data_IF_932092595445
#
_entry.id   IF_932092595445
#
_cell.length_a   1.000
_cell.length_b   1.000
_cell.length_c   1.000
_cell.angle_alpha   90.00
_cell.angle_beta   90.00
_cell.angle_gamma   90.00
#
_symmetry.space_group_name_H-M   'P 1'
#
loop_
_entity.id
_entity.type
_entity.pdbx_description
1 polymer ?
#
# COMPACT_ATOMS: atom_id res chain seq x y z
N UNK A 1 7.35 -24.58 -15.95
CA UNK A 1 8.53 -24.25 -16.70
C UNK A 1 7.69 -23.77 -18.25
N UNK A 2 6.75 -23.05 -18.86
CA UNK A 2 6.50 -23.73 -20.22
C UNK A 2 5.75 -22.04 -20.60
N UNK A 3 5.85 -21.17 -21.45
CA UNK A 3 4.98 -20.10 -21.77
C UNK A 3 5.45 -18.37 -21.29
N UNK A 4 7.08 -17.73 -20.80
CA UNK A 4 7.05 -16.79 -20.85
C UNK A 4 8.83 -16.62 -21.75
N UNK A 5 8.50 -17.16 -22.97
CA UNK A 5 9.97 -16.95 -23.78
C UNK A 5 9.71 -16.37 -25.36
N UNK A 6 8.27 -16.29 -25.62
CA UNK A 6 8.27 -15.94 -26.89
C UNK A 6 7.78 -14.59 -27.76
N UNK A 7 7.14 -13.98 -26.63
CA UNK A 7 7.14 -12.45 -26.69
C UNK A 7 7.55 -11.35 -26.22
N UNK A 8 8.70 -11.98 -25.37
CA UNK A 8 9.91 -10.83 -25.03
C UNK A 8 10.88 -10.97 -26.12
N UNK A 9 11.33 -12.34 -26.80
CA UNK A 9 12.17 -12.19 -27.95
C UNK A 9 11.63 -11.69 -29.48
N UNK A 10 10.49 -11.65 -29.71
CA UNK A 10 10.15 -10.58 -30.96
C UNK A 10 9.96 -9.44 -30.34
N UNK A 11 9.81 -8.38 -29.09
CA UNK A 11 9.99 -7.71 -28.81
C UNK A 11 11.54 -6.91 -29.03
N UNK A 12 12.67 -7.96 -28.72
CA UNK A 12 14.15 -7.31 -29.30
C UNK A 12 14.55 -7.70 -30.69
N UNK A 13 13.67 -8.49 -31.61
CA UNK A 13 13.86 -8.67 -32.59
C UNK A 13 13.90 -7.58 -33.74
N UNK A 14 12.33 -6.78 -33.33
CA UNK A 14 11.88 -5.37 -34.49
C UNK A 14 13.09 -4.41 -33.77
N UNK A 15 13.92 -4.24 -33.05
CA UNK A 15 15.02 -2.95 -32.69
C UNK A 15 16.45 -3.75 -33.73
N UNK A 16 16.89 -4.92 -34.46
CA UNK A 16 17.98 -5.12 -35.24
C UNK A 16 17.73 -4.92 -36.69
N UNK A 17 16.87 -4.00 -37.62
CA UNK A 17 16.97 -3.80 -38.73
C UNK A 17 17.72 -2.78 -38.99
N UNK A 18 18.57 -1.84 -37.95
CA UNK A 18 19.69 -1.12 -38.22
C UNK A 18 20.89 -0.86 -37.47
N UNK A 19 21.26 -1.98 -37.28
CA UNK A 19 22.29 -2.38 -36.48
C UNK A 19 23.59 -3.23 -36.87
N UNK A 20 24.90 -3.28 -37.30
CA UNK A 20 26.12 -4.45 -37.77
C UNK A 20 25.72 -5.51 -37.41
N UNK A 21 25.72 -6.64 -37.82
CA UNK A 21 26.11 -8.09 -37.88
C UNK A 21 26.55 -8.27 -36.20
N UNK A 22 25.88 -8.52 -35.46
CA UNK A 22 26.27 -9.71 -34.02
C UNK A 22 27.01 -11.21 -33.93
N UNK A 23 27.95 -11.48 -33.77
CA UNK A 23 28.17 -12.82 -34.26
C UNK A 23 27.66 -14.01 -32.94
N UNK A 24 27.30 -15.15 -33.65
CA UNK A 24 26.51 -15.83 -32.95
C UNK A 24 27.38 -16.68 -31.60
N UNK A 25 28.24 -15.75 -31.34
CA UNK A 25 29.57 -16.64 -30.31
C UNK A 25 28.51 -15.76 -28.61
N UNK A 26 27.17 -14.97 -28.82
CA UNK A 26 26.72 -14.65 -27.60
C UNK A 26 25.53 -15.31 -26.91
N UNK A 27 25.49 -16.36 -27.56
CA UNK A 27 24.00 -17.02 -26.56
C UNK A 27 24.89 -18.78 -25.91
N UNK A 28 25.98 -18.90 -25.83
CA UNK A 28 26.87 -20.10 -25.02
C UNK A 28 27.38 -19.53 -23.39
N UNK A 29 27.35 -18.23 -23.19
CA UNK A 29 27.89 -17.64 -21.82
C UNK A 29 26.76 -17.11 -20.82
N UNK A 30 25.93 -18.18 -20.95
CA UNK A 30 25.07 -17.52 -20.17
C UNK A 30 25.03 -18.44 -18.26
N UNK A 31 26.19 -19.19 -18.60
CA UNK A 31 26.32 -20.23 -17.39
C UNK A 31 27.76 -19.89 -16.44
N UNK A 32 27.98 -18.33 -17.08
CA UNK A 32 29.27 -18.46 -16.05
C UNK A 32 29.77 -15.92 -15.74
N UNK A 33 29.81 -15.73 -14.96
CA UNK A 33 29.61 -14.55 -14.15
C UNK A 33 31.38 -13.84 -14.85
N UNK A 34 32.30 -14.41 -15.43
CA UNK A 34 33.66 -14.23 -15.92
C UNK A 34 33.67 -13.75 -17.25
N UNK A 35 32.34 -13.89 -18.20
CA UNK A 35 32.54 -13.13 -19.70
C UNK A 35 32.57 -11.45 -19.32
N UNK A 36 32.26 -11.03 -18.79
CA UNK A 36 31.33 -9.25 -18.78
C UNK A 36 32.82 -8.33 -19.16
N UNK A 37 34.31 -8.70 -18.36
CA UNK A 37 35.47 -7.93 -18.38
C UNK A 37 36.05 -7.90 -19.85
N UNK A 38 35.79 -8.41 -20.88
CA UNK A 38 36.36 -8.71 -22.15
C UNK A 38 35.79 -8.13 -23.23
N UNK A 39 35.31 -6.75 -23.14
CA UNK A 39 34.83 -5.96 -23.86
C UNK A 39 35.39 -4.52 -23.79
N UNK A 40 37.29 -4.82 -23.72
CA UNK A 40 37.42 -3.27 -23.29
C UNK A 40 37.96 -2.70 -24.79
N UNK A 41 37.16 -2.81 -25.97
CA UNK A 41 37.44 -2.48 -27.37
C UNK A 41 36.98 -1.89 -28.40
N UNK A 42 35.88 -1.59 -27.56
CA UNK A 42 34.83 -1.18 -28.60
C UNK A 42 33.98 0.53 -28.53
N UNK A 43 34.55 1.43 -29.49
CA UNK A 43 34.50 3.01 -29.19
C UNK A 43 32.49 2.75 -29.09
N UNK A 44 31.72 2.92 -28.02
CA UNK A 44 30.25 3.22 -28.26
C UNK A 44 29.80 4.23 -27.85
N UNK A 45 28.76 4.58 -28.77
CA UNK A 45 28.85 6.11 -28.27
C UNK A 45 28.20 6.45 -26.77
N UNK A 46 27.72 7.42 -26.78
CA UNK A 46 27.37 8.03 -25.21
C UNK A 46 25.75 7.29 -24.22
N UNK A 47 25.02 7.47 -25.82
CA UNK A 47 23.71 6.60 -25.74
C UNK A 47 23.87 5.26 -25.42
N UNK A 48 24.88 4.67 -25.61
CA UNK A 48 24.81 2.95 -25.68
C UNK A 48 25.74 2.86 -24.24
N UNK A 49 25.97 3.58 -23.70
CA UNK A 49 26.97 3.62 -22.67
C UNK A 49 25.93 3.72 -21.31
N UNK A 50 24.72 4.97 -21.49
CA UNK A 50 23.64 5.17 -20.70
C UNK A 50 23.00 4.24 -20.39
N UNK A 51 22.27 3.02 -22.02
CA UNK A 51 21.62 1.92 -21.07
C UNK A 51 22.25 1.13 -21.24
N UNK A 52 23.35 0.74 -21.20
CA UNK A 52 24.11 -0.67 -20.90
C UNK A 52 24.27 -0.07 -19.05
N UNK A 53 24.45 1.31 -18.36
CA UNK A 53 24.53 1.42 -17.26
C UNK A 53 23.48 0.91 -16.56
N UNK A 54 22.36 1.02 -17.42
CA UNK A 54 20.21 1.32 -16.89
C UNK A 54 20.61 -0.51 -16.60
N UNK A 55 21.08 -1.14 -17.62
CA UNK A 55 21.04 -2.35 -17.54
C UNK A 55 21.43 -3.30 -16.53
N UNK A 56 23.14 -2.94 -16.42
CA UNK A 56 23.89 -3.72 -15.56
C UNK A 56 23.19 -2.87 -14.11
N UNK A 57 22.78 -1.81 -13.72
CA UNK A 57 21.72 -1.49 -12.31
C UNK A 57 20.62 -2.46 -12.32
N UNK A 58 20.01 -2.39 -12.99
CA UNK A 58 18.44 -3.20 -13.32
C UNK A 58 19.07 -4.47 -12.91
N UNK A 59 20.22 -5.20 -13.50
CA UNK A 59 20.54 -6.74 -13.31
C UNK A 59 20.66 -7.07 -11.83
N UNK A 60 22.12 -5.49 -11.25
CA UNK A 60 22.24 -5.73 -10.14
C UNK A 60 21.16 -5.82 -8.84
N UNK A 61 20.11 -5.45 -9.27
CA UNK A 61 19.28 -4.95 -8.18
C UNK A 61 18.28 -6.62 -8.28
N UNK A 62 18.45 -6.77 -9.31
CA UNK A 62 17.31 -8.28 -9.50
C UNK A 62 18.52 -9.40 -8.58
N UNK A 63 19.40 -9.34 -9.01
CA UNK A 63 20.51 -10.62 -8.25
C UNK A 63 20.77 -10.34 -7.15
N UNK A 64 20.96 -9.17 -6.18
CA UNK A 64 20.63 -8.98 -5.00
C UNK A 64 19.43 -9.02 -4.41
N UNK A 65 18.31 -8.98 -5.04
CA UNK A 65 17.15 -9.54 -4.63
C UNK A 65 16.75 -11.27 -4.08
N UNK A 66 17.44 -11.89 -5.28
CA UNK A 66 17.46 -13.06 -5.55
C UNK A 66 18.55 -13.47 -4.59
N UNK A 67 19.83 -13.30 -4.52
CA UNK A 67 20.74 -13.56 -3.53
C UNK A 67 20.53 -13.48 -1.59
N UNK A 68 19.58 -12.25 -1.87
CA UNK A 68 19.11 -12.03 -0.42
C UNK A 68 17.72 -13.06 -0.17
N UNK A 69 17.08 -13.60 -1.06
CA UNK A 69 15.61 -14.52 -1.29
C UNK A 69 16.87 -15.87 -0.99
N UNK A 70 17.68 -16.20 -1.70
CA UNK A 70 18.25 -17.74 -1.43
C UNK A 70 19.48 -17.37 0.11
N UNK A 71 20.16 -16.29 0.55
CA UNK A 71 20.58 -16.53 1.93
C UNK A 71 19.48 -16.12 2.92
N UNK A 72 18.23 -15.79 2.94
CA UNK A 72 17.18 -16.31 3.64
C UNK A 72 16.88 -17.54 3.89
N UNK A 73 16.71 -18.71 2.72
CA UNK A 73 16.83 -19.81 2.18
C UNK A 73 18.04 -20.56 3.39
N UNK A 74 19.42 -20.53 2.97
CA UNK A 74 19.87 -20.79 3.59
C UNK A 74 20.60 -20.38 5.43
N UNK A 75 19.95 -19.83 5.65
CA UNK A 75 20.23 -19.49 7.00
C UNK A 75 19.74 -20.79 8.20
N UNK A 76 18.48 -21.89 7.40
CA UNK A 76 18.07 -22.52 8.16
C UNK A 76 18.23 -23.58 8.15
N UNK A 77 19.29 -24.43 7.50
CA UNK A 77 19.80 -25.47 7.34
C UNK A 77 21.12 -26.38 8.49
N UNK A 78 21.49 -25.22 9.44
CA UNK A 78 22.55 -25.73 10.21
C UNK A 78 21.48 -25.46 11.97
N UNK A 79 20.61 -26.49 12.54
CA UNK A 79 20.90 -27.36 13.26
C UNK A 79 19.44 -28.29 13.46
N UNK A 80 20.23 -29.68 12.86
CA UNK A 80 19.34 -31.08 12.80
C UNK A 80 20.29 -32.55 12.83
N UNK A 81 20.89 -32.23 14.15
CA UNK A 81 21.24 -33.48 14.17
C UNK A 81 21.04 -33.75 15.67
N UNK A 82 20.25 -34.92 16.02
CA UNK A 82 20.31 -35.24 16.95
C UNK A 82 19.31 -36.72 16.75
N UNK A 83 19.33 -38.04 16.38
CA UNK A 83 18.50 -39.31 16.68
C UNK A 83 18.12 -39.25 18.10
N UNK A 84 17.18 -39.99 18.51
CA UNK A 84 16.37 -40.27 19.65
C UNK A 84 14.89 -41.01 19.32
N UNK A 85 14.73 -42.22 19.37
CA UNK A 85 13.18 -42.30 19.18
C UNK A 85 12.29 -42.02 20.72
N UNK A 86 11.21 -41.95 20.18
CA UNK A 86 9.86 -41.84 21.27
C UNK A 86 8.80 -40.81 20.59
N UNK A 87 7.69 -41.60 20.17
CA UNK A 87 6.46 -40.81 19.93
C UNK A 87 6.16 -39.93 21.42
N UNK A 88 7.30 -38.95 21.88
CA UNK A 88 6.36 -38.02 22.80
C UNK A 88 5.66 -36.79 21.62
N UNK A 89 4.65 -36.13 21.86
CA UNK A 89 3.68 -34.95 20.95
C UNK A 89 4.38 -34.13 21.03
N UNK A 90 5.55 -33.77 20.51
CA UNK A 90 6.05 -32.58 20.49
C UNK A 90 5.62 -31.09 21.01
N UNK A 91 5.90 -30.08 21.69
CA UNK A 91 5.30 -29.11 22.06
C UNK A 91 4.78 -28.41 20.29
N UNK A 92 4.09 -27.57 20.49
CA UNK A 92 4.08 -26.71 18.87
C UNK A 92 5.32 -25.68 19.22
N UNK A 93 6.04 -25.72 18.64
CA UNK A 93 7.15 -25.11 18.64
C UNK A 93 6.60 -23.79 17.90
N UNK A 94 6.88 -22.64 18.18
CA UNK A 94 6.67 -21.52 17.62
C UNK A 94 6.56 -21.39 16.24
N UNK A 95 5.39 -21.24 15.77
CA UNK A 95 5.26 -21.15 14.10
C UNK A 95 6.19 -20.32 13.59
N UNK A 96 7.43 -20.59 12.90
CA UNK A 96 8.27 -19.49 12.36
C UNK A 96 7.03 -19.11 10.87
N UNK A 97 6.56 -17.81 11.43
CA UNK A 97 5.51 -17.25 10.30
C UNK A 97 6.29 -16.10 9.94
N UNK A 98 6.82 -16.51 8.69
CA UNK A 98 7.52 -15.05 7.79
C UNK A 98 6.01 -14.77 7.12
N UNK A 99 5.81 -13.69 7.57
CA UNK A 99 5.06 -13.11 6.71
C UNK A 99 5.68 -12.15 5.33
N UNK A 100 4.76 -11.97 4.23
CA UNK A 100 5.43 -10.90 3.56
C UNK A 100 4.55 -9.02 4.32
N UNK A 101 5.05 -8.69 3.85
CA UNK A 101 5.10 -6.81 3.85
C UNK A 101 3.57 -7.12 5.17
N UNK A 102 3.53 -6.59 6.25
CA UNK A 102 2.17 -6.76 7.01
C UNK A 102 1.95 -5.73 6.61
N UNK A 103 0.72 -5.25 5.92
CA UNK A 103 0.05 -4.28 5.90
C UNK A 103 -1.21 -4.04 5.61
N UNK A 104 -2.56 -3.21 5.72
CA UNK A 104 -3.47 -3.28 5.55
C UNK A 104 -4.10 -2.86 4.56
N UNK A 105 -5.00 -3.80 4.36
CA UNK A 105 -5.65 -4.22 3.03
C UNK A 105 -5.02 -5.00 1.67
N UNK A 106 -3.55 -5.34 2.33
CA UNK A 106 -2.28 -5.95 1.11
C UNK A 106 -2.72 -7.02 1.58
N UNK A 107 -2.82 -8.49 0.61
CA UNK A 107 -2.58 -9.81 1.15
C UNK A 107 -1.18 -10.06 1.75
N UNK A 108 -1.72 -10.68 3.18
CA UNK A 108 -0.83 -10.89 3.99
C UNK A 108 -0.81 -12.36 3.89
N UNK A 109 0.52 -13.44 3.90
CA UNK A 109 0.89 -14.88 4.10
C UNK A 109 1.76 -15.46 4.81
N UNK A 110 1.01 -15.93 5.55
CA UNK A 110 1.52 -17.12 6.81
C UNK A 110 2.04 -18.21 6.48
N UNK A 111 3.45 -18.50 6.73
CA UNK A 111 3.59 -19.72 6.24
C UNK A 111 4.02 -21.09 8.30
N UNK A 112 2.74 -21.98 7.72
CA UNK A 112 2.94 -22.51 9.17
C UNK A 112 3.56 -24.41 9.29
N UNK A 113 4.39 -24.84 9.86
CA UNK A 113 5.23 -26.30 9.69
C UNK A 113 4.13 -26.78 9.44
N UNK A 114 4.50 -27.81 8.44
CA UNK A 114 3.55 -28.95 8.15
C UNK A 114 3.23 -30.02 8.92
N UNK A 115 4.26 -29.81 10.14
CA UNK A 115 4.28 -31.51 11.40
C UNK A 115 3.13 -30.84 12.24
N UNK A 116 2.21 -29.65 12.15
CA UNK A 116 1.75 -29.32 13.28
C UNK A 116 0.36 -29.11 12.52
N UNK A 117 0.22 -28.94 11.33
CA UNK A 117 -1.30 -28.53 9.73
C UNK A 117 -2.16 -30.29 10.29
N UNK A 118 -1.06 -31.65 10.34
CA UNK A 118 -1.30 -32.72 10.19
C UNK A 118 -2.56 -33.60 11.68
N UNK A 119 -2.35 -32.37 12.98
CA UNK A 119 -2.84 -32.24 13.86
C UNK A 119 -4.12 -32.24 14.38
N UNK A 120 -4.99 -31.96 13.20
CA UNK A 120 -6.11 -31.40 13.43
C UNK A 120 -6.21 -29.96 14.32
N UNK A 121 -5.35 -29.24 13.57
CA UNK A 121 -5.34 -27.93 13.94
C UNK A 121 -5.23 -26.73 13.36
N UNK A 122 -6.39 -26.25 13.40
CA UNK A 122 -7.17 -24.97 13.00
C UNK A 122 -6.62 -23.52 13.46
N UNK A 123 -6.29 -22.81 12.40
CA UNK A 123 -5.90 -21.80 12.26
C UNK A 123 -6.87 -20.05 12.56
N UNK A 124 -6.22 -19.14 13.04
CA UNK A 124 -7.13 -17.87 12.82
C UNK A 124 -6.32 -16.82 13.38
N UNK A 125 -6.74 -16.07 12.14
CA UNK A 125 -5.90 -14.82 12.53
C UNK A 125 -7.02 -13.82 12.72
N UNK A 126 -7.03 -12.77 13.84
CA UNK A 126 -7.67 -11.62 13.95
C UNK A 126 -7.11 -10.37 12.82
N UNK A 127 -8.23 -9.41 12.78
CA UNK A 127 -8.23 -8.51 11.69
C UNK A 127 -8.23 -9.52 10.46
N UNK A 128 -8.10 -10.31 10.48
CA UNK A 128 -8.88 -11.37 8.85
C UNK A 128 -10.15 -11.39 8.80
N UNK A 129 -10.95 -12.05 7.93
CA UNK A 129 -12.21 -12.26 7.65
C UNK A 129 -12.49 -13.86 7.62
N UNK A 130 -10.70 -14.42 7.08
CA UNK A 130 -11.16 -15.92 7.11
C UNK A 130 -9.29 -15.79 6.54
N UNK A 131 -8.68 -17.13 7.10
CA UNK A 131 -7.49 -17.30 6.33
C UNK A 131 -7.67 -18.46 5.15
N UNK A 132 -7.52 -18.09 3.68
CA UNK A 132 -7.44 -18.82 2.74
C UNK A 132 -6.15 -19.38 2.69
N UNK A 133 -6.29 -21.07 2.81
CA UNK A 133 -5.16 -21.68 2.02
C UNK A 133 -4.28 -21.62 0.64
N UNK A 134 -3.09 -21.37 0.51
CA UNK A 134 -2.30 -20.50 -0.69
C UNK A 134 -0.97 -21.85 -1.11
N UNK A 135 -0.73 -21.89 -2.36
CA UNK A 135 0.43 -22.75 -2.52
C UNK A 135 1.35 -22.55 -1.27
N UNK A 136 2.35 -22.82 -0.91
CA UNK A 136 3.27 -22.71 -0.45
C UNK A 136 4.64 -22.81 -1.45
N UNK A 137 5.66 -22.29 -1.08
CA UNK A 137 7.31 -22.55 -1.87
C UNK A 137 7.46 -23.54 -1.63
N UNK A 138 7.87 -23.98 -0.31
CA UNK A 138 8.39 -25.10 0.22
C UNK A 138 7.33 -26.47 0.87
N UNK A 139 7.57 -27.73 1.01
CA UNK A 139 7.13 -28.64 1.03
C UNK A 139 6.85 -28.79 2.54
N UNK A 140 7.80 -27.63 3.54
CA UNK A 140 8.16 -27.86 5.45
C UNK A 140 6.71 -27.01 5.49
N UNK A 141 6.00 -26.47 4.70
CA UNK A 141 5.13 -25.31 5.44
C UNK A 141 3.83 -25.36 4.64
N UNK A 142 2.82 -25.11 5.29
CA UNK A 142 1.65 -24.72 4.49
C UNK A 142 1.28 -23.12 4.80
N UNK A 143 0.54 -22.70 3.52
CA UNK A 143 0.42 -21.64 3.79
C UNK A 143 -1.10 -20.96 3.59
N UNK A 144 -0.89 -20.01 4.13
CA UNK A 144 -2.61 -18.86 4.56
C UNK A 144 -2.41 -17.68 4.19
N UNK A 145 -3.39 -17.43 3.45
CA UNK A 145 -3.10 -16.24 3.33
C UNK A 145 -4.52 -14.78 3.83
N UNK A 146 -4.68 -13.87 4.23
CA UNK A 146 -6.02 -12.88 4.01
C UNK A 146 -5.24 -11.47 4.02
N UNK A 147 -6.34 -10.73 3.64
CA UNK A 147 -6.45 -8.88 4.09
C UNK A 147 -6.45 -8.37 4.66
N UNK A 148 -5.79 -8.11 5.83
CA UNK A 148 -5.88 -7.26 7.51
C UNK A 148 -7.16 -6.68 6.87
N UNK A 149 -8.29 -6.14 7.86
CA UNK A 149 -9.34 -5.38 7.28
C UNK A 149 -8.72 -4.30 8.54
N UNK A 150 -8.67 -3.77 9.53
CA UNK A 150 -7.92 -3.08 10.23
C UNK A 150 -6.72 -3.31 10.48
N UNK A 151 -6.07 -1.87 11.38
CA UNK A 151 -4.63 -1.12 11.80
C UNK A 151 -4.64 -1.83 13.44
N UNK A 152 -3.28 -2.41 13.95
CA UNK A 152 -3.02 -2.77 15.14
C UNK A 152 -2.94 -4.12 15.47
N UNK A 153 -2.71 -4.86 16.47
CA UNK A 153 -2.63 -6.12 16.84
C UNK A 153 -3.16 -7.07 16.26
N UNK A 154 -2.37 -7.88 14.84
CA UNK A 154 -3.69 -8.92 14.85
C UNK A 154 -3.04 -10.33 15.42
N UNK A 155 -3.64 -10.81 15.69
CA UNK A 155 -3.27 -12.43 17.00
C UNK A 155 -3.46 -13.52 15.84
N UNK A 156 -2.76 -13.91 15.57
CA UNK A 156 -2.66 -15.24 14.75
C UNK A 156 -2.75 -16.94 15.70
N UNK A 157 -3.64 -17.07 16.11
CA UNK A 157 -4.11 -18.22 16.63
C UNK A 157 -4.13 -19.99 15.88
N UNK A 158 -3.43 -20.79 16.85
CA UNK A 158 -3.56 -22.27 16.52
C UNK A 158 -4.33 -22.82 17.66
N UNK A 159 -5.41 -23.26 17.10
CA UNK A 159 -6.46 -23.95 17.86
C UNK A 159 -6.29 -25.56 17.82
N UNK A 160 -7.18 -26.51 18.38
CA UNK A 160 -7.67 -27.83 18.45
C UNK A 160 -8.48 -27.89 18.10
N UNK A 161 -9.26 -29.04 17.94
CA UNK A 161 -10.25 -29.63 17.36
C UNK A 161 -11.39 -29.18 18.13
N UNK A 162 -11.03 -28.89 19.30
CA UNK A 162 -12.24 -28.57 20.45
C UNK A 162 -12.57 -27.14 20.11
N UNK A 163 -11.27 -26.56 19.61
CA UNK A 163 -11.36 -24.89 19.95
C UNK A 163 -10.63 -24.04 21.10
N UNK A 164 -9.86 -24.61 21.57
CA UNK A 164 -8.74 -24.50 22.71
C UNK A 164 -7.92 -23.92 22.06
N UNK A 165 -7.10 -22.73 22.46
CA UNK A 165 -5.72 -21.82 21.81
C UNK A 165 -4.81 -22.75 22.29
N UNK A 166 -4.18 -23.36 21.71
CA UNK A 166 -2.99 -23.96 21.62
C UNK A 166 -1.44 -23.21 21.56
N UNK A 167 -1.58 -21.88 21.06
CA UNK A 167 -0.53 -21.50 20.59
C UNK A 167 -1.12 -19.51 20.21
N UNK A 168 -0.60 -18.38 20.54
CA UNK A 168 -1.33 -17.33 19.69
C UNK A 168 0.42 -16.58 19.22
N UNK A 169 0.72 -15.48 18.27
CA UNK A 169 1.45 -15.00 18.01
C UNK A 169 0.93 -13.47 17.33
N UNK A 170 1.13 -12.53 17.78
CA UNK A 170 0.91 -11.46 17.25
C UNK A 170 1.80 -10.74 16.71
N UNK A 171 1.50 -9.88 15.73
CA UNK A 171 1.94 -9.15 14.68
C UNK A 171 1.22 -7.60 14.51
N UNK A 172 1.97 -6.58 14.63
CA UNK A 172 1.52 -5.61 13.69
C UNK A 172 1.27 -4.88 12.78
N UNK A 173 0.23 -4.85 12.29
CA UNK A 173 -0.40 -4.18 11.11
C UNK A 173 -0.24 -2.75 11.31
N UNK A 174 0.48 -1.76 10.85
CA UNK A 174 0.42 -0.37 10.85
C UNK A 174 -0.82 0.65 10.46
N UNK A 175 -1.18 1.50 10.65
CA UNK A 175 -2.40 2.50 10.24
C UNK A 175 -1.96 3.18 8.99
N UNK A 176 -2.53 2.85 7.95
CA UNK A 176 -1.67 2.87 6.83
C UNK A 176 -1.93 4.59 6.47
N UNK A 177 -0.63 4.90 6.05
CA UNK A 177 -0.09 6.64 5.78
C UNK A 177 -0.17 6.57 4.30
N UNK A 178 -0.68 7.62 4.22
CA UNK A 178 -0.37 9.06 2.99
C UNK A 178 -0.19 10.08 2.74
N UNK A 179 0.86 10.33 2.11
CA UNK A 179 2.24 11.74 2.05
C UNK A 179 1.09 11.67 0.71
N UNK A 180 0.93 13.27 0.69
CA UNK A 180 -0.06 14.10 -0.06
C UNK A 180 1.29 15.13 -0.24
N UNK A 181 1.60 15.39 -1.55
CA UNK A 181 2.86 16.55 -1.93
C UNK A 181 1.81 17.83 -2.71
N UNK A 182 2.09 19.12 -1.91
CA UNK A 182 1.62 20.05 -2.76
C UNK A 182 2.47 20.90 -3.46
N UNK A 183 1.58 22.09 -3.78
CA UNK A 183 2.57 23.66 -4.30
C UNK A 183 2.80 24.42 -2.82
N UNK A 184 2.47 23.89 -1.55
CA UNK A 184 2.33 24.76 -0.54
C UNK A 184 3.29 24.08 0.59
N UNK A 185 3.99 22.34 0.24
CA UNK A 185 4.00 21.51 0.91
C UNK A 185 3.86 20.18 1.11
N UNK A 186 4.89 19.46 1.96
CA UNK A 186 4.01 17.84 1.99
C UNK A 186 3.69 17.93 3.12
N UNK A 187 2.35 17.21 3.60
CA UNK A 187 1.16 16.43 4.18
C UNK A 187 1.01 14.78 4.35
N UNK A 188 1.14 14.47 5.78
CA UNK A 188 1.18 13.22 5.93
C UNK A 188 -0.19 12.83 6.95
N UNK A 189 -1.02 12.20 6.11
CA UNK A 189 -2.24 11.65 6.60
C UNK A 189 -2.15 9.84 7.41
N UNK A 190 -2.48 9.96 8.46
CA UNK A 190 -2.62 8.19 9.00
C UNK A 190 -4.34 8.39 9.26
N UNK A 191 -4.34 7.19 8.29
CA UNK A 191 -6.02 6.47 8.55
C UNK A 191 -6.44 5.78 9.65
N UNK A 192 -7.96 5.99 9.77
CA UNK A 192 -7.87 5.06 10.52
C UNK A 192 -9.40 3.88 10.23
N UNK A 193 -8.63 2.79 9.72
CA UNK A 193 -9.61 1.57 8.90
C UNK A 193 -10.05 0.82 9.98
N UNK A 194 -10.20 0.88 11.08
CA UNK A 194 -11.02 0.37 12.69
C UNK A 194 -12.44 1.35 12.41
N UNK A 195 -12.03 2.72 12.80
CA UNK A 195 -13.46 3.43 12.58
C UNK A 195 -14.04 3.77 11.56
N UNK A 196 -13.67 3.94 10.49
CA UNK A 196 -13.87 4.05 9.18
C UNK A 196 -13.30 3.44 8.03
N UNK A 197 -14.07 1.68 7.82
CA UNK A 197 -13.47 0.59 6.88
C UNK A 197 -13.88 1.09 5.36
N UNK A 198 -14.43 1.54 5.07
CA UNK A 198 -15.39 1.79 3.72
C UNK A 198 -14.39 2.97 3.53
N UNK A 199 -14.39 3.78 4.03
CA UNK A 199 -13.94 5.63 3.68
C UNK A 199 -12.48 5.20 3.44
N UNK A 200 -11.68 4.79 4.19
CA UNK A 200 -10.26 4.19 4.23
C UNK A 200 -10.23 3.66 3.06
N UNK A 201 -10.61 2.74 2.68
CA UNK A 201 -10.75 1.89 1.75
C UNK A 201 -10.79 2.46 0.46
N UNK A 202 -12.11 3.76 0.15
CA UNK A 202 -12.25 4.80 -0.48
C UNK A 202 -11.06 5.43 -0.79
N UNK A 203 -10.86 6.09 0.04
CA UNK A 203 -9.78 7.04 -0.40
C UNK A 203 -8.47 6.75 -0.72
N UNK A 204 -8.12 5.76 -0.43
CA UNK A 204 -6.85 4.46 -0.70
C UNK A 204 -7.29 4.16 -2.42
N UNK A 205 -8.00 3.78 -2.74
CA UNK A 205 -8.69 3.75 -3.98
C UNK A 205 -8.47 4.95 -4.66
N UNK A 206 -8.41 6.27 -4.52
CA UNK A 206 -8.19 7.27 -5.22
C UNK A 206 -7.23 7.42 -5.40
N UNK A 207 -6.45 7.59 -3.97
CA UNK A 207 -4.68 7.70 -4.20
C UNK A 207 -4.07 6.88 -4.61
N UNK A 208 -4.23 5.38 -5.34
CA UNK A 208 -3.85 4.01 -5.81
C UNK A 208 -4.02 4.39 -7.40
N UNK A 209 -5.12 5.45 -7.84
CA UNK A 209 -5.39 5.09 -8.94
C UNK A 209 -4.56 6.95 -9.70
N UNK A 210 -4.05 7.08 -8.49
CA UNK A 210 -3.53 8.86 -8.84
C UNK A 210 -4.15 10.04 -9.44
N UNK A 211 -5.32 9.97 -8.89
CA UNK A 211 -6.43 10.56 -8.96
C UNK A 211 -6.51 12.11 -8.35
N UNK A 212 -5.32 12.29 -7.35
CA UNK A 212 -5.52 13.17 -6.71
C UNK A 212 -4.28 14.04 -7.41
N UNK A 213 -3.63 13.92 -8.30
CA UNK A 213 -2.81 14.64 -9.02
C UNK A 213 -3.51 15.61 -9.58
N UNK A 214 -2.69 16.51 -9.35
CA UNK A 214 -3.65 17.86 -10.71
C UNK A 214 -4.72 18.20 -9.57
N UNK A 215 -4.91 18.13 -8.89
CA UNK A 215 -6.06 18.55 -8.03
C UNK A 215 -6.22 19.76 -7.43
N UNK A 216 -7.07 20.57 -7.38
CA UNK A 216 -7.00 21.87 -5.97
C UNK A 216 -7.66 21.45 -4.85
N UNK A 217 -7.06 22.25 -4.13
CA UNK A 217 -7.95 22.62 -2.57
C UNK A 217 -8.69 23.72 -3.01
N UNK A 218 -9.88 23.51 -3.44
CA UNK A 218 -10.61 24.29 -4.27
C UNK A 218 -11.68 25.27 -3.05
N UNK A 219 -11.85 25.03 -1.65
CA UNK A 219 -12.46 25.58 -0.97
C UNK A 219 -11.77 25.70 0.22
N UNK A 220 -11.58 26.82 1.14
CA UNK A 220 -10.27 27.11 2.15
C UNK A 220 -11.11 28.33 2.78
N UNK A 221 -11.24 27.86 3.45
CA UNK A 221 -12.19 28.89 4.83
C UNK A 221 -11.54 29.02 6.34
N UNK A 222 -10.86 30.06 6.52
CA UNK A 222 -9.64 30.16 7.78
C UNK A 222 -10.61 29.72 9.01
N UNK A 223 -9.85 28.73 10.06
CA UNK A 223 -10.83 29.02 10.98
C UNK A 223 -12.39 27.32 11.13
N UNK A 224 -12.13 27.08 9.84
CA UNK A 224 -12.90 25.92 9.59
C UNK A 224 -12.50 24.63 9.07
N UNK A 225 -12.43 24.66 7.62
CA UNK A 225 -11.33 23.46 6.40
C UNK A 225 -10.96 24.12 5.46
N UNK A 226 -10.03 23.00 4.99
CA UNK A 226 -9.54 23.29 3.63
C UNK A 226 -9.97 21.75 2.81
N UNK A 227 -11.05 22.27 1.98
CA UNK A 227 -11.39 21.25 1.59
C UNK A 227 -11.00 21.06 -0.05
N UNK A 228 -10.63 19.64 -0.66
CA UNK A 228 -9.92 19.25 -2.04
C UNK A 228 -10.89 18.34 -2.56
N UNK A 229 -10.07 17.56 -3.84
CA UNK A 229 -10.37 16.26 -3.84
C UNK A 229 -11.36 16.39 -5.03
N UNK A 230 -12.00 17.25 -5.57
CA UNK A 230 -12.99 16.96 -7.11
C UNK A 230 -12.77 18.33 -8.03
N UNK A 231 -11.81 19.30 -7.65
CA UNK A 231 -11.53 20.10 -8.82
C UNK A 231 -10.23 20.00 -9.12
N UNK A 232 -9.94 20.78 -10.42
CA UNK A 232 -8.91 20.92 -11.49
C UNK A 232 -8.35 22.42 -11.77
N UNK A 233 -7.16 23.12 -11.62
CA UNK A 233 -7.02 24.43 -12.28
C UNK A 233 -8.37 25.32 -12.66
N UNK A 234 -8.62 26.30 -12.71
CA UNK A 234 -9.98 27.27 -13.13
C UNK A 234 -11.48 26.29 -12.51
N UNK A 235 -11.48 26.10 -11.47
CA UNK A 235 -12.64 25.42 -11.17
C UNK A 235 -13.53 24.05 -12.07
N UNK A 236 -12.31 23.21 -12.70
CA UNK A 236 -13.04 22.11 -13.52
C UNK A 236 -13.32 21.26 -12.93
N UNK A 237 -14.72 20.20 -12.68
CA UNK A 237 -14.82 19.65 -11.69
C UNK A 237 -14.66 18.29 -12.70
N UNK A 238 -13.95 17.59 -11.64
CA UNK A 238 -13.53 16.12 -12.11
C UNK A 238 -14.67 15.17 -12.41
N UNK A 239 -14.85 14.01 -13.41
CA UNK A 239 -16.00 12.92 -13.26
C UNK A 239 -14.84 12.15 -12.37
N UNK A 240 -15.66 11.79 -11.27
CA UNK A 240 -15.37 10.39 -10.40
C UNK A 240 -15.68 9.20 -10.88
N UNK A 241 -14.12 8.19 -10.95
CA UNK A 241 -14.57 7.06 -11.48
C UNK A 241 -15.23 5.70 -10.50
N UNK A 242 -15.30 6.40 -9.33
CA UNK A 242 -15.69 5.47 -8.48
C UNK A 242 -17.14 5.44 -7.63
N UNK A 243 -17.92 4.14 -7.30
CA UNK A 243 -19.21 4.87 -7.33
C UNK A 243 -19.07 5.06 -5.63
N UNK A 244 -20.49 6.16 -5.09
CA UNK A 244 -20.53 6.60 -3.75
C UNK A 244 -20.26 5.20 -2.64
N UNK A 245 -20.33 6.26 -1.38
CA UNK A 245 -19.62 4.99 -0.26
C UNK A 245 -21.20 5.37 0.82
N UNK A 246 -21.02 4.39 1.18
CA UNK A 246 -21.99 4.73 2.49
C UNK A 246 -21.31 5.29 3.83
N UNK A 247 -22.15 6.17 4.44
CA UNK A 247 -22.21 7.24 5.88
C UNK A 247 -21.19 6.36 6.86
N UNK A 248 -20.27 6.62 7.06
CA UNK A 248 -19.53 5.43 8.32
C UNK A 248 -19.94 6.55 9.46
N UNK A 249 -20.88 6.80 9.92
CA UNK A 249 -21.41 7.87 11.53
C UNK A 249 -22.45 7.56 11.80
N UNK A 250 -22.79 6.89 13.43
CA UNK A 250 -21.36 7.46 14.13
C UNK A 250 -20.06 6.75 14.25
N UNK A 251 -18.81 6.86 14.37
CA UNK A 251 -17.45 6.06 14.45
C UNK A 251 -16.71 6.32 15.53
N UNK A 252 -17.45 6.79 16.56
CA UNK A 252 -16.24 7.43 17.59
C UNK A 252 -14.98 8.43 17.17
N UNK A 253 -15.28 8.76 16.28
CA UNK A 253 -14.22 10.20 15.70
C UNK A 253 -14.94 11.71 16.13
N UNK A 254 -14.44 12.36 15.85
CA UNK A 254 -14.86 13.85 16.00
C UNK A 254 -13.84 14.58 15.20
N UNK A 255 -15.01 15.86 14.22
CA UNK A 255 -14.34 16.95 13.32
C UNK A 255 -13.32 17.67 14.10
N UNK A 256 -12.08 17.22 14.99
CA UNK A 256 -11.16 18.19 15.92
C UNK A 256 -10.29 18.84 14.89
N UNK A 257 -9.49 19.50 15.38
CA UNK A 257 -8.30 20.56 14.60
C UNK A 257 -7.73 19.34 14.10
N UNK A 258 -7.07 19.38 12.87
CA UNK A 258 -6.74 18.36 11.98
C UNK A 258 -6.87 16.97 11.83
N UNK A 259 -8.11 16.63 12.04
CA UNK A 259 -8.43 15.19 11.65
C UNK A 259 -9.08 15.68 9.82
N UNK A 260 -9.05 14.15 9.29
CA UNK A 260 -9.59 14.23 7.94
C UNK A 260 -11.25 13.77 8.12
N UNK A 261 -12.01 14.21 7.11
CA UNK A 261 -13.31 13.83 6.60
C UNK A 261 -13.87 14.03 5.27
N UNK A 262 -14.67 13.06 5.37
CA UNK A 262 -15.25 12.92 3.94
C UNK A 262 -16.30 14.11 3.58
N UNK A 263 -16.28 15.19 2.42
CA UNK A 263 -17.27 15.88 1.95
C UNK A 263 -18.32 14.72 1.02
N UNK A 264 -19.85 15.09 1.79
CA UNK A 264 -20.82 14.64 0.85
C UNK A 264 -22.00 15.75 0.22
N UNK A 265 -22.92 15.90 -0.52
CA UNK A 265 -24.24 16.42 -0.77
C UNK A 265 -24.97 16.49 0.62
N UNK A 266 -26.37 16.90 0.29
CA UNK A 266 -27.42 16.54 1.31
C UNK A 266 -27.46 15.05 1.51
N UNK A 267 -27.24 14.06 0.41
CA UNK A 267 -27.92 12.54 0.57
C UNK A 267 -26.49 12.16 1.25
N UNK A 268 -26.79 11.44 2.71
CA UNK A 268 -25.39 10.76 3.89
C UNK A 268 -24.72 9.76 2.64
N UNK A 269 -24.82 9.46 2.06
CA UNK A 269 -24.48 8.30 1.23
C UNK A 269 -24.04 8.74 -0.37
N UNK A 270 -23.38 9.80 -0.33
CA UNK A 270 -23.16 10.53 -1.46
C UNK A 270 -21.52 10.84 -1.68
N UNK A 271 -20.75 10.68 -0.56
CA UNK A 271 -19.19 10.68 -0.58
C UNK A 271 -18.52 9.94 -1.44
N UNK A 272 -17.59 10.80 -2.41
CA UNK A 272 -16.90 10.04 -3.32
C UNK A 272 -15.35 10.21 -3.12
N UNK A 273 -14.71 11.28 -3.70
CA UNK A 273 -13.63 11.63 -4.16
C UNK A 273 -13.25 12.76 -2.90
N UNK A 274 -13.91 13.29 -2.54
CA UNK A 274 -13.51 15.06 -1.92
C UNK A 274 -13.44 14.83 -0.50
N UNK A 275 -12.67 15.37 0.22
CA UNK A 275 -12.34 15.38 1.78
C UNK A 275 -12.31 16.66 2.13
N UNK A 276 -12.23 16.57 3.35
CA UNK A 276 -11.40 18.07 4.00
C UNK A 276 -10.67 18.10 5.03
N UNK A 277 -9.94 19.30 5.25
CA UNK A 277 -9.20 18.93 6.67
C UNK A 277 -9.85 19.96 7.34
N UNK A 278 -9.71 19.48 9.01
CA UNK A 278 -10.29 20.36 9.69
C UNK A 278 -9.19 21.41 10.57
N UNK A 279 -9.40 22.57 10.13
CA UNK A 279 -8.49 23.77 10.78
C UNK A 279 -8.76 24.27 12.16
N UNK A 280 -9.84 23.84 12.52
CA UNK A 280 -10.25 23.90 14.27
C UNK A 280 -11.29 22.76 14.67
N UNK A 281 -12.03 23.20 15.71
CA UNK A 281 -12.58 21.98 16.18
C UNK A 281 -14.27 22.10 15.71
N UNK A 282 -14.32 21.61 14.92
CA UNK A 282 -15.44 21.72 14.17
C UNK A 282 -17.03 21.02 14.89
N UNK A 283 -16.76 20.50 16.01
CA UNK A 283 -17.76 19.50 16.71
C UNK A 283 -19.40 19.57 16.24
N UNK A 284 -19.74 20.64 15.74
CA UNK A 284 -21.02 20.76 14.80
C UNK A 284 -21.37 19.81 13.41
N UNK A 285 -20.00 19.45 12.69
CA UNK A 285 -20.16 18.54 12.03
C UNK A 285 -20.22 17.12 11.98
N UNK A 286 -20.05 16.97 13.38
CA UNK A 286 -20.31 15.14 14.30
C UNK A 286 -21.80 15.03 14.06
N UNK A 287 -21.71 13.19 14.11
CA UNK A 287 -23.10 13.06 14.25
C UNK A 287 -24.17 13.58 15.41
N UNK A 288 -25.04 14.14 15.10
CA UNK A 288 -26.37 14.67 16.42
C UNK A 288 -27.54 13.44 16.23
N UNK A 289 -27.54 13.26 15.26
CA UNK A 289 -28.85 12.53 14.88
C UNK A 289 -29.30 11.68 13.58
N UNK A 290 -29.82 10.73 13.17
CA UNK A 290 -30.52 10.22 11.72
C UNK A 290 -31.20 11.14 10.66
N UNK A 291 -31.44 12.58 11.44
CA UNK A 291 -31.65 13.93 10.56
C UNK A 291 -30.31 15.03 10.27
N UNK A 292 -29.48 14.57 11.49
CA UNK A 292 -28.17 15.50 11.33
C UNK A 292 -27.25 14.40 11.14
N UNK A 293 -26.85 13.44 10.18
CA UNK A 293 -25.79 12.21 10.44
C UNK A 293 -24.29 12.84 10.70
N UNK A 294 -24.13 13.98 10.23
CA UNK A 294 -22.73 14.32 10.42
C UNK A 294 -21.88 14.13 8.73
N UNK A 295 -20.39 13.76 9.43
CA UNK A 295 -19.57 14.08 8.34
C UNK A 295 -18.67 13.03 8.91
N UNK A 296 -17.53 11.66 8.31
CA UNK A 296 -17.28 10.62 8.66
C UNK A 296 -15.47 10.87 8.83
N UNK A 297 -15.08 11.20 9.93
CA UNK A 297 -13.81 11.49 10.19
C UNK A 297 -13.41 9.95 9.93
N UNK A 298 -11.88 10.01 9.13
CA UNK A 298 -11.47 8.67 9.01
C UNK A 298 -9.79 8.51 8.83
N UNK A 299 -9.06 9.95 9.22
CA UNK A 299 -7.87 9.97 9.43
C UNK A 299 -7.19 11.05 10.13
N UNK A 300 -6.21 11.68 10.39
CA UNK A 300 -5.90 12.82 11.09
C UNK A 300 -4.58 12.96 10.37
N UNK A 301 -3.69 14.28 10.24
CA UNK A 301 -2.82 14.63 10.19
C UNK A 301 -1.60 14.25 11.12
N UNK A 302 -0.39 13.94 10.47
CA UNK A 302 0.43 13.31 11.43
C UNK A 302 1.73 14.24 11.26
N UNK A 303 1.83 14.75 10.04
CA UNK A 303 3.13 16.08 9.80
C UNK A 303 2.06 16.33 8.60
N UNK A 304 2.84 17.95 8.58
CA UNK A 304 2.72 19.26 7.68
C UNK A 304 1.45 19.67 8.34
N UNK A 305 1.01 20.28 9.48
CA UNK A 305 -0.20 20.98 10.00
C UNK A 305 0.31 22.16 9.62
N UNK A 306 1.24 22.86 9.68
CA UNK A 306 1.89 24.12 9.44
C UNK A 306 1.66 24.04 7.97
N UNK A 307 1.84 23.12 7.03
CA UNK A 307 1.55 23.36 5.61
C UNK A 307 0.13 22.98 5.41
N UNK A 308 -1.03 22.80 6.19
CA UNK A 308 -2.61 22.57 6.56
C UNK A 308 -2.70 24.01 6.36
N UNK A 309 -2.27 24.73 8.24
CA UNK A 309 -2.65 25.77 8.18
C UNK A 309 -2.19 27.07 7.52
N UNK A 310 -1.03 26.81 6.69
CA UNK A 310 -0.65 27.88 5.61
C UNK A 310 -1.43 28.14 4.40
N UNK A 311 -2.06 26.71 4.28
CA UNK A 311 -3.16 26.70 2.66
C UNK A 311 -4.32 27.75 3.32
N UNK A 312 -4.79 27.17 4.91
CA UNK A 312 -5.56 27.73 5.43
C UNK A 312 -5.78 29.44 5.77
N UNK A 313 -4.61 29.92 5.62
CA UNK A 313 -4.72 31.29 5.32
C UNK A 313 -4.29 32.57 4.21
N UNK A 314 -4.33 31.38 3.39
CA UNK A 314 -4.25 32.30 1.79
C UNK A 314 -5.61 32.98 1.18
N UNK A 315 -5.36 33.86 0.89
CA UNK A 315 -6.53 34.63 -0.22
C UNK A 315 -7.79 33.90 -0.73
N UNK A 316 -9.18 34.54 -0.44
CA UNK A 316 -9.81 33.21 -1.36
C UNK A 316 -10.89 34.88 -2.26
N UNK A 317 -11.83 33.98 -2.80
CA UNK A 317 -12.13 34.81 -4.02
C UNK A 317 -13.50 33.79 -4.39
N UNK A 318 -14.23 34.82 -4.69
CA UNK A 318 -15.30 33.87 -5.82
C UNK A 318 -14.95 33.23 -7.34
N UNK A 319 -15.39 32.57 -7.53
CA UNK A 319 -14.68 31.63 -9.43
C UNK A 319 -16.19 30.69 -9.53
N UNK A 320 -16.69 31.00 -10.77
CA UNK A 320 -17.77 30.37 -11.31
C UNK A 320 -18.91 30.21 -10.32
N UNK A 321 -18.90 31.23 -9.09
CA UNK A 321 -20.26 30.96 -8.08
C UNK A 321 -19.92 30.23 -6.80
N UNK A 322 -18.62 29.77 -6.66
CA UNK A 322 -18.12 29.00 -5.78
C UNK A 322 -17.09 30.28 -4.53
N UNK A 323 -17.61 30.17 -3.75
CA UNK A 323 -16.83 31.11 -2.52
C UNK A 323 -15.84 30.20 -2.06
N UNK A 324 -14.89 30.77 -1.66
CA UNK A 324 -13.55 30.53 -0.69
C UNK A 324 -12.55 29.91 -1.28
N UNK A 325 -12.15 30.02 -3.01
CA UNK A 325 -11.77 29.61 -3.44
C UNK A 325 -10.09 30.41 -3.14
N UNK A 326 -9.22 29.35 -3.59
CA UNK A 326 -7.92 30.34 -3.23
C UNK A 326 -7.66 31.23 -4.78
N UNK A 327 -7.19 32.10 -4.34
CA UNK A 327 -6.81 33.46 -5.42
C UNK A 327 -5.99 32.77 -6.61
N UNK A 328 -4.70 32.11 -5.66
CA UNK A 328 -4.03 30.65 -6.50
C UNK A 328 -4.07 30.06 -6.05
N UNK A 329 -3.77 29.20 -6.77
CA UNK A 329 -4.16 27.53 -6.86
C UNK A 329 -3.11 26.91 -6.18
N UNK A 330 -4.00 26.29 -4.64
CA UNK A 330 -3.20 24.96 -3.78
C UNK A 330 -3.08 23.58 -4.58
N UNK A 331 -2.23 23.09 -5.06
CA UNK A 331 -1.95 22.41 -5.99
C UNK A 331 -2.06 20.79 -5.50
N UNK A 332 -2.11 19.99 -5.37
CA UNK A 332 -1.65 18.25 -5.20
C UNK A 332 -1.25 18.10 -6.24
N UNK A 333 0.95 17.79 -6.05
CA UNK A 333 1.25 17.46 -7.20
C UNK A 333 1.36 15.77 -7.69
N UNK A 334 1.22 14.80 -5.90
CA UNK A 334 1.29 13.69 -5.62
C UNK A 334 0.77 13.29 -4.65
N UNK A 335 -0.29 12.09 -4.53
CA UNK A 335 -0.62 11.64 -3.12
C UNK A 335 -0.23 10.13 -3.55
N UNK A 336 0.54 9.33 -2.24
CA UNK A 336 0.69 7.82 -2.10
C UNK A 336 0.89 7.25 -1.32
N UNK A 337 0.61 6.40 -1.12
CA UNK A 337 0.49 5.86 -0.35
C UNK A 337 1.86 5.25 0.86
N UNK A 338 2.43 5.34 1.65
CA UNK A 338 3.78 5.42 2.23
C UNK A 338 3.94 3.96 3.31
N UNK A 339 2.53 4.15 3.70
CA UNK A 339 2.85 2.78 5.11
C UNK A 339 1.38 1.70 4.63
#
# INVERSE_FOLDING_TARGET
MKKLTQKTVLSLANLSSKAPRVNTAFLSCLDGLDCLDGFAGVQANATARSTMSQVKALAKAKLVRFVALLVMVFSVTCSLTSCGGGAQSTPLKNPDIQSSQLAYGITVTFFVGVTQVNQGINFTASLCNALTPVPSPSPLYQAFSCQPSGSGTLVFSALDAEGKVLLTKNFTIPAPQVTMVTSAGTIVYELNPNAAPITVKNFLQYVSSGFYTNIIFHRVIPGFVVQGGGFTSGMNQLPVPFAPITLETPNGLSNLTGTLAMARTTDPNSATSQFYINVADNTSLDYASSTNPGYAVFGKVVTGLDVVNAIAAVPTQTVNGNSNVPVTDVTITSATRTQ
#
